data_IF_484008033371
#
_entry.id   IF_484008033371
#
_cell.length_a   1.000
_cell.length_b   1.000
_cell.length_c   1.000
_cell.angle_alpha   90.00
_cell.angle_beta   90.00
_cell.angle_gamma   90.00
#
_symmetry.space_group_name_H-M   'P 1'
#
loop_
_entity.id
_entity.type
_entity.pdbx_description
1 polymer ?
#
# COMPACT_ATOMS: atom_id res chain seq x y z
N UNK A 1 0.86 2.88 19.87
CA UNK A 1 0.95 3.45 18.68
C UNK A 1 0.90 2.37 17.44
N UNK A 2 1.55 1.16 18.21
CA UNK A 2 1.50 -0.18 17.18
C UNK A 2 0.22 -1.08 17.13
N UNK A 3 -0.56 -0.79 18.66
CA UNK A 3 -1.24 -1.88 18.74
C UNK A 3 -2.53 -1.27 17.69
N UNK A 4 -2.91 0.00 17.50
CA UNK A 4 -3.65 0.42 16.73
C UNK A 4 -3.69 0.42 15.02
N UNK A 5 -2.11 0.32 14.89
CA UNK A 5 -1.69 -0.06 13.45
C UNK A 5 -2.45 -1.43 12.85
N UNK A 6 -2.56 -2.19 14.82
CA UNK A 6 -1.86 -3.83 14.36
C UNK A 6 -3.49 -3.61 13.95
N UNK A 7 -4.40 -3.10 14.88
CA UNK A 7 -6.21 -3.38 14.96
C UNK A 7 -6.76 -3.44 13.38
N UNK A 8 -6.22 -1.77 12.79
CA UNK A 8 -6.42 -1.45 11.81
C UNK A 8 -5.82 -2.66 10.83
N UNK A 9 -5.01 -3.02 10.42
CA UNK A 9 -4.30 -3.87 9.51
C UNK A 9 -5.11 -5.14 9.43
N UNK A 10 -5.50 -5.71 10.89
CA UNK A 10 -5.92 -7.33 10.95
C UNK A 10 -7.89 -6.68 10.18
N UNK A 11 -8.27 -5.88 10.51
CA UNK A 11 -9.62 -5.59 10.28
C UNK A 11 -9.92 -5.13 8.49
N UNK A 12 -8.62 -4.56 7.63
CA UNK A 12 -8.47 -4.60 6.81
C UNK A 12 -8.63 -5.70 5.86
N UNK A 13 -7.80 -6.57 6.34
CA UNK A 13 -6.84 -7.82 6.06
C UNK A 13 -8.41 -8.84 5.89
N UNK A 14 -9.17 -8.48 7.04
CA UNK A 14 -10.30 -9.44 6.72
C UNK A 14 -11.50 -9.11 5.95
N UNK A 15 -11.31 -7.61 6.08
CA UNK A 15 -12.33 -7.05 4.99
C UNK A 15 -11.88 -7.24 3.19
N UNK A 16 -10.54 -7.17 3.09
CA UNK A 16 -9.71 -7.88 1.43
C UNK A 16 -10.39 -9.25 1.51
N UNK A 17 -10.09 -10.51 2.51
CA UNK A 17 -10.48 -11.78 2.19
C UNK A 17 -11.63 -11.75 2.08
N UNK A 18 -12.55 -10.70 2.37
CA UNK A 18 -13.59 -10.68 2.43
C UNK A 18 -14.24 -10.58 0.87
N UNK A 19 -13.58 -9.28 0.56
CA UNK A 19 -13.84 -9.19 -0.93
C UNK A 19 -12.93 -9.92 -2.26
N UNK A 20 -12.07 -10.66 -1.84
CA UNK A 20 -11.25 -11.26 -2.70
C UNK A 20 -12.12 -12.93 -2.67
N UNK A 21 -13.20 -13.08 -2.03
CA UNK A 21 -13.83 -14.50 -1.37
C UNK A 21 -15.16 -14.20 -2.67
N UNK A 22 -15.88 -12.99 -2.28
CA UNK A 22 -17.03 -13.11 -3.37
C UNK A 22 -16.56 -12.58 -4.92
N UNK A 23 -15.17 -12.67 -5.46
CA UNK A 23 -15.22 -12.23 -6.56
C UNK A 23 -13.91 -13.44 -7.40
N UNK A 24 -14.38 -13.35 -8.68
CA UNK A 24 -13.03 -14.17 -9.81
C UNK A 24 -12.47 -12.77 -9.96
N UNK A 25 -12.15 -12.22 -9.40
CA UNK A 25 -11.59 -10.53 -9.29
C UNK A 25 -10.24 -10.84 -10.04
N UNK A 26 -10.32 -9.59 -11.29
CA UNK A 26 -8.85 -9.92 -12.03
C UNK A 26 -7.87 -8.57 -10.97
N UNK A 27 -8.01 -8.27 -10.07
CA UNK A 27 -7.23 -7.63 -9.10
C UNK A 27 -7.66 -7.96 -8.40
N UNK A 28 -5.98 -8.32 -7.32
CA UNK A 28 -5.70 -7.88 -5.52
C UNK A 28 -5.93 -7.36 -4.88
N UNK A 29 -6.26 -7.22 -3.60
CA UNK A 29 -6.45 -6.31 -2.59
C UNK A 29 -5.07 -6.02 -1.87
N UNK A 30 -4.32 -5.06 -1.65
CA UNK A 30 -2.97 -4.64 -0.94
C UNK A 30 -3.44 -3.56 -0.11
N UNK A 31 -2.62 -3.56 1.38
CA UNK A 31 -2.68 -2.35 2.31
C UNK A 31 -1.52 -1.71 1.88
N UNK A 32 -1.08 -0.76 1.58
CA UNK A 32 0.18 0.00 1.74
C UNK A 32 0.13 0.90 2.92
N UNK A 33 1.29 -0.47 4.06
CA UNK A 33 1.18 -0.25 5.35
C UNK A 33 2.13 1.02 5.74
N UNK A 34 3.43 1.40 4.88
CA UNK A 34 3.96 2.73 4.92
C UNK A 34 3.34 4.26 4.76
N UNK A 35 2.25 4.20 4.04
CA UNK A 35 1.50 5.43 3.80
C UNK A 35 0.47 4.81 5.12
N UNK A 36 -0.10 4.34 5.46
CA UNK A 36 -1.23 3.85 6.46
C UNK A 36 -0.23 4.71 7.54
N UNK A 37 1.02 3.90 8.35
CA UNK A 37 1.50 4.26 9.39
C UNK A 37 2.26 5.71 9.46
N UNK A 38 2.21 6.84 8.02
CA UNK A 38 2.58 8.12 8.06
C UNK A 38 1.90 9.26 8.40
N UNK A 39 0.31 8.95 7.91
CA UNK A 39 -0.79 9.30 7.68
C UNK A 39 -1.33 9.07 9.33
N UNK A 40 -1.58 7.52 9.94
CA UNK A 40 -1.84 8.11 11.47
C UNK A 40 -1.23 8.82 12.52
N UNK A 41 0.28 8.71 12.05
CA UNK A 41 1.50 9.28 12.87
C UNK A 41 0.59 10.90 12.95
N UNK A 42 0.62 11.39 11.67
CA UNK A 42 0.30 13.04 11.71
C UNK A 42 -1.39 12.87 12.60
N UNK A 43 -1.68 12.10 12.16
CA UNK A 43 -3.75 12.82 12.45
C UNK A 43 -3.54 12.37 14.16
N UNK A 44 -2.63 11.21 15.17
CA UNK A 44 -2.72 11.05 16.14
C UNK A 44 -1.68 11.97 16.62
N UNK A 45 -1.03 12.81 16.38
CA UNK A 45 -0.22 14.28 16.81
C UNK A 45 -1.43 15.15 17.18
N UNK A 46 -2.54 15.60 15.82
CA UNK A 46 -3.24 16.08 15.73
C UNK A 46 -4.64 15.77 17.01
N UNK A 47 -4.52 14.56 17.27
CA UNK A 47 -5.76 14.16 18.35
C UNK A 47 -5.09 14.56 19.95
N UNK A 48 -3.83 14.47 19.86
CA UNK A 48 -3.18 14.70 21.59
C UNK A 48 -3.43 16.62 21.75
N UNK A 49 -3.03 17.64 20.49
CA UNK A 49 -3.19 18.56 20.87
C UNK A 49 -4.18 19.03 20.41
N UNK A 50 -5.53 18.33 19.93
CA UNK A 50 -6.86 18.97 20.01
C UNK A 50 -7.66 19.43 21.59
N UNK A 51 -7.89 20.51 21.45
CA UNK A 51 -8.28 20.73 22.77
C UNK A 51 -9.73 20.55 23.10
N UNK A 52 -10.88 20.63 21.81
CA UNK A 52 -12.06 20.18 21.90
C UNK A 52 -12.47 18.95 21.77
N UNK A 53 -13.14 18.22 22.43
CA UNK A 53 -13.83 16.79 22.00
C UNK A 53 -14.27 16.91 20.23
N UNK A 54 -15.23 17.78 19.82
CA UNK A 54 -15.25 17.96 18.99
C UNK A 54 -14.60 17.76 17.49
N UNK A 55 -13.34 18.41 18.54
CA UNK A 55 -12.35 18.30 17.02
C UNK A 55 -11.59 16.86 17.06
N UNK A 56 -11.33 16.26 18.01
CA UNK A 56 -10.85 15.05 18.28
C UNK A 56 -11.70 14.09 17.39
N UNK A 57 -13.53 14.04 17.36
CA UNK A 57 -13.97 12.96 16.84
C UNK A 57 -14.26 13.28 15.37
N UNK A 58 -14.16 14.74 14.88
CA UNK A 58 -13.65 15.00 13.52
C UNK A 58 -12.03 14.73 12.94
N UNK A 59 -11.43 14.57 13.89
CA UNK A 59 -9.78 14.14 13.92
C UNK A 59 -10.01 12.18 13.43
N UNK A 60 -10.58 11.72 14.29
CA UNK A 60 -11.16 10.27 14.50
C UNK A 60 -11.48 10.04 13.17
N UNK A 61 -12.45 10.41 12.73
CA UNK A 61 -13.35 10.02 11.60
C UNK A 61 -12.64 10.15 10.39
N UNK A 62 -11.48 11.17 10.00
CA UNK A 62 -10.57 11.37 9.17
C UNK A 62 -9.81 10.33 9.48
N UNK A 63 -9.44 9.94 10.60
CA UNK A 63 -8.65 8.25 10.42
C UNK A 63 -9.04 7.16 10.07
N UNK A 64 -10.38 7.18 10.56
CA UNK A 64 -10.98 5.78 9.76
C UNK A 64 -11.27 5.80 8.28
N UNK A 65 -11.42 7.35 7.57
CA UNK A 65 -11.68 7.48 6.65
C UNK A 65 -10.42 6.92 5.66
N UNK A 66 -9.32 7.74 6.14
CA UNK A 66 -8.01 7.05 5.83
C UNK A 66 -7.69 5.82 6.00
N UNK A 67 -7.95 5.47 6.75
CA UNK A 67 -7.60 3.62 6.90
C UNK A 67 -8.37 2.94 5.61
N UNK A 68 -9.63 3.19 5.40
CA UNK A 68 -9.96 2.88 4.21
C UNK A 68 -9.63 3.27 2.88
N UNK A 69 -8.96 4.51 3.05
CA UNK A 69 -8.40 4.43 1.12
C UNK A 69 -6.98 4.28 0.97
N UNK A 70 -6.40 3.48 2.09
CA UNK A 70 -5.14 3.18 1.89
C UNK A 70 -5.30 1.47 1.62
N UNK A 71 -6.45 1.07 0.87
CA UNK A 71 -6.28 0.07 0.31
C UNK A 71 -6.42 -0.10 -0.91
N UNK A 72 -5.12 -0.67 -1.90
CA UNK A 72 -5.00 -0.45 -2.92
C UNK A 72 -5.38 -1.61 -3.64
N UNK A 73 -6.35 -1.36 -5.31
CA UNK A 73 -6.46 -2.40 -6.06
C UNK A 73 -4.58 -2.84 -6.93
N UNK A 74 -4.34 -3.97 -6.58
CA UNK A 74 -2.88 -4.50 -7.22
C UNK A 74 -3.45 -5.19 -8.56
N UNK A 75 -2.90 -4.91 -9.50
CA UNK A 75 -3.44 -5.58 -10.66
C UNK A 75 -2.40 -7.59 -10.56
N UNK A 76 -3.55 -8.01 -11.07
CA UNK A 76 -3.21 -9.84 -10.90
C UNK A 76 -1.78 -10.18 -11.55
N UNK A 77 -0.80 -10.42 -11.09
CA UNK A 77 0.46 -11.44 -11.49
C UNK A 77 -0.66 -11.82 -12.80
N UNK A 78 0.77 -11.34 -14.15
CA UNK A 78 0.32 -12.55 -15.41
C UNK A 78 0.14 -13.64 -15.41
N UNK A 79 -0.77 -14.74 -15.79
CA UNK A 79 -0.97 -16.13 -15.35
C UNK A 79 0.63 -17.04 -16.60
N UNK A 80 1.11 -16.11 -17.08
CA UNK A 80 2.63 -16.74 -18.08
C UNK A 80 2.96 -15.45 -17.24
N UNK A 81 4.33 -16.52 -17.14
CA UNK A 81 5.98 -15.77 -16.34
C UNK A 81 6.21 -15.08 -17.58
N UNK A 82 6.84 -13.55 -17.43
CA UNK A 82 7.43 -12.89 -18.61
C UNK A 82 8.79 -13.48 -19.20
N UNK A 83 8.77 -14.02 -20.38
CA UNK A 83 10.26 -14.27 -20.73
C UNK A 83 11.08 -13.23 -20.23
N UNK A 84 12.45 -13.68 -19.95
CA UNK A 84 13.50 -12.55 -20.21
C UNK A 84 13.62 -12.37 -21.73
N UNK A 85 13.81 -10.94 -21.85
CA UNK A 85 14.13 -10.57 -23.14
C UNK A 85 15.67 -10.68 -23.19
N UNK A 86 15.79 -11.62 -23.92
CA UNK A 86 17.15 -12.11 -24.48
C UNK A 86 18.10 -10.60 -24.68
N UNK A 87 19.06 -10.50 -23.95
CA UNK A 87 20.06 -8.88 -23.92
C UNK A 87 19.99 -8.48 -25.06
N UNK A 88 20.04 -7.52 -25.92
CA UNK A 88 20.37 -7.23 -27.31
C UNK A 88 21.60 -7.77 -27.34
N UNK A 89 22.18 -7.81 -28.57
CA UNK A 89 23.75 -8.09 -28.78
C UNK A 89 24.23 -6.55 -28.49
N UNK A 90 24.94 -6.33 -27.76
CA UNK A 90 25.40 -4.67 -27.89
C UNK A 90 26.49 -5.20 -28.71
N UNK A 91 26.47 -3.71 -29.92
CA UNK A 91 27.67 -4.12 -30.71
C UNK A 91 29.22 -4.22 -29.80
N UNK A 92 29.83 -4.71 -30.60
CA UNK A 92 31.31 -5.23 -29.67
C UNK A 92 31.77 -4.05 -29.42
N UNK A 93 32.14 -3.88 -28.53
CA UNK A 93 33.16 -2.59 -27.37
C UNK A 93 34.36 -2.19 -28.30
N UNK A 94 34.37 -1.09 -28.99
CA UNK A 94 35.49 -0.55 -29.75
C UNK A 94 36.82 -1.22 -29.83
N UNK A 95 37.30 -2.36 -29.73
CA UNK A 95 38.24 -3.06 -29.58
C UNK A 95 39.79 -2.25 -30.14
N UNK A 96 39.90 -1.04 -30.04
CA UNK A 96 40.71 -0.42 -29.79
C UNK A 96 42.29 -1.81 -29.21
N UNK A 97 42.21 -1.72 -30.65
CA UNK A 97 44.24 -2.43 -30.54
C UNK A 97 45.07 -1.62 -29.99
N UNK A 98 45.59 -2.07 -28.79
CA UNK A 98 46.81 -1.01 -28.02
C UNK A 98 47.73 -1.40 -29.49
N UNK A 99 48.58 -0.20 -29.55
CA UNK A 99 49.63 -0.61 -30.78
C UNK A 99 50.85 -0.43 -29.62
#
# INVERSE_FOLDING_TARGET
MYNMLISSKIELNKKIQNLDKYKNCEHEYKININILAGKLKINLFKIIFAENENERTKIMNKIEYTIQRCMQKVKKKPKTERKPKKPKKRYPYNNRKNF
#
